data_IF_593311108777
#
_entry.id   IF_593311108777
#
_cell.length_a   1.000
_cell.length_b   1.000
_cell.length_c   1.000
_cell.angle_alpha   90.00
_cell.angle_beta   90.00
_cell.angle_gamma   90.00
#
_symmetry.space_group_name_H-M   'P 1'
#
loop_
_entity.id
_entity.type
_entity.pdbx_description
1 polymer ?
#
# COMPACT_ATOMS: atom_id res chain seq x y z
N UNK A 1 2.91 5.19 -8.26
CA UNK A 1 4.62 5.35 -7.31
C UNK A 1 4.96 3.43 -7.73
N UNK A 2 6.18 3.23 -8.40
CA UNK A 2 6.84 2.54 -8.32
C UNK A 2 7.25 1.69 -7.12
N UNK A 3 7.40 0.26 -7.03
CA UNK A 3 8.36 -0.56 -6.22
C UNK A 3 9.91 0.14 -6.24
N UNK A 4 10.65 0.01 -5.21
CA UNK A 4 11.75 0.47 -5.72
C UNK A 4 12.80 -0.95 -6.29
N UNK A 5 13.27 -0.68 -7.21
CA UNK A 5 14.00 -1.90 -8.27
C UNK A 5 15.02 -2.64 -7.42
N UNK A 6 15.21 -2.68 -6.26
CA UNK A 6 16.62 -3.15 -5.04
C UNK A 6 15.85 -3.66 -4.03
N UNK A 7 14.13 -3.90 -4.31
CA UNK A 7 13.23 -5.12 -3.50
C UNK A 7 12.78 -5.68 -4.39
N UNK A 8 13.27 -7.05 -4.31
CA UNK A 8 13.27 -8.24 -4.73
C UNK A 8 12.26 -9.07 -3.87
N UNK A 9 10.94 -8.79 -3.36
CA UNK A 9 9.61 -9.42 -2.50
C UNK A 9 8.41 -9.99 -3.24
N UNK A 10 8.07 -11.14 -3.07
CA UNK A 10 7.50 -11.75 -3.54
C UNK A 10 6.14 -11.42 -2.89
N UNK A 11 4.76 -12.12 -3.27
CA UNK A 11 3.82 -11.44 -2.56
C UNK A 11 3.49 -11.54 -1.41
N UNK A 12 3.68 -12.60 -0.85
CA UNK A 12 3.87 -13.22 0.56
C UNK A 12 4.75 -12.44 1.20
N UNK A 13 6.15 -12.17 0.96
CA UNK A 13 6.71 -11.23 1.77
C UNK A 13 6.34 -9.74 1.71
N UNK A 14 5.36 -9.13 0.29
CA UNK A 14 4.91 -7.91 0.73
C UNK A 14 4.27 -7.70 2.01
N UNK A 15 3.07 -8.88 1.87
CA UNK A 15 1.85 -9.16 2.42
C UNK A 15 2.41 -8.91 3.79
N UNK A 16 3.86 -9.87 4.39
CA UNK A 16 4.17 -9.69 5.98
C UNK A 16 4.78 -8.33 6.03
N UNK A 17 5.66 -7.50 5.10
CA UNK A 17 5.89 -6.71 5.85
C UNK A 17 4.91 -5.50 6.24
N UNK A 18 4.11 -5.53 5.06
CA UNK A 18 2.74 -4.38 5.23
C UNK A 18 2.26 -4.54 6.56
N UNK A 19 2.03 -6.09 6.99
CA UNK A 19 1.46 -6.51 8.33
C UNK A 19 2.49 -5.97 9.41
N UNK A 20 3.38 -6.11 9.21
CA UNK A 20 4.92 -5.88 10.11
C UNK A 20 4.69 -4.00 10.09
N UNK A 21 4.84 -3.05 9.27
CA UNK A 21 5.16 -1.66 9.56
C UNK A 21 3.55 -1.07 9.59
N UNK A 22 2.42 -1.36 9.21
CA UNK A 22 1.33 -0.30 8.87
C UNK A 22 0.39 -0.81 9.85
N UNK A 23 0.34 -0.12 10.99
CA UNK A 23 -0.50 -0.55 12.18
C UNK A 23 -2.09 -0.32 12.00
N UNK A 24 -2.95 0.00 11.50
CA UNK A 24 -4.21 0.09 10.25
C UNK A 24 -4.45 -0.76 9.79
N UNK A 25 -5.50 -1.77 10.24
CA UNK A 25 -6.13 -2.74 9.49
C UNK A 25 -6.98 -1.86 8.28
N UNK A 26 -7.77 -1.06 8.38
CA UNK A 26 -8.27 -0.48 6.87
C UNK A 26 -6.86 -0.09 6.13
N UNK A 27 -5.31 0.91 6.74
CA UNK A 27 -4.74 0.77 6.00
C UNK A 27 -3.72 0.00 5.21
N UNK A 28 -3.67 -1.68 6.02
CA UNK A 28 -2.94 -2.68 5.61
C UNK A 28 -3.93 -3.40 4.34
N UNK A 29 -5.16 -3.13 4.58
CA UNK A 29 -5.75 -3.56 3.68
C UNK A 29 -6.25 -2.24 2.37
N UNK A 30 -6.04 -1.75 2.25
CA UNK A 30 -5.78 -0.29 1.38
C UNK A 30 -4.27 -0.45 0.60
N UNK A 31 -3.24 -0.38 1.20
CA UNK A 31 -2.02 -0.98 0.89
C UNK A 31 -1.85 -2.13 -0.09
N UNK A 32 -2.22 -2.96 0.98
CA UNK A 32 -2.26 -4.60 -0.32
C UNK A 32 -3.14 -4.23 -1.41
N UNK A 33 -4.61 -3.78 -1.51
CA UNK A 33 -5.14 -3.73 -2.77
C UNK A 33 -3.91 -2.86 -4.21
N UNK A 34 -3.70 -2.17 -3.22
CA UNK A 34 -2.86 -0.89 -4.30
C UNK A 34 -1.57 -1.71 -4.94
N UNK A 35 -0.63 -2.27 -4.08
CA UNK A 35 0.43 -3.01 -4.56
C UNK A 35 0.35 -4.18 -4.74
N UNK A 36 -0.38 -5.04 -4.35
CA UNK A 36 -0.33 -6.29 -4.75
C UNK A 36 -1.69 -6.47 -5.67
N UNK A 37 -2.51 -6.41 -5.78
CA UNK A 37 -3.96 -6.25 -6.92
C UNK A 37 -3.77 -5.19 -7.55
N UNK A 38 -3.01 -4.31 -7.77
CA UNK A 38 -2.56 -3.47 -8.60
C UNK A 38 -4.03 -2.15 -8.83
N UNK A 39 -4.60 -1.96 -7.55
CA UNK A 39 -5.75 -0.79 -7.68
C UNK A 39 -5.43 0.32 -7.96
N UNK A 40 -5.88 0.93 -8.88
CA UNK A 40 -5.80 2.66 -9.07
C UNK A 40 -6.37 3.55 -7.83
N UNK A 41 -6.17 4.26 -7.80
CA UNK A 41 -6.53 5.72 -6.42
C UNK A 41 -8.29 5.21 -6.77
N UNK A 42 -8.61 5.26 -7.52
CA UNK A 42 -10.23 5.61 -8.00
C UNK A 42 -11.10 4.76 -7.46
N UNK A 43 -10.60 3.25 -7.73
CA UNK A 43 -10.60 1.96 -7.30
C UNK A 43 -11.13 1.74 -6.17
N UNK A 44 -10.06 2.28 -5.22
CA UNK A 44 -10.08 1.93 -3.41
C UNK A 44 -10.86 2.90 -2.91
N UNK A 45 -11.12 4.32 -3.82
CA UNK A 45 -11.65 5.12 -3.19
C UNK A 45 -13.43 4.75 -3.43
N UNK A 46 -13.20 3.77 -4.04
CA UNK A 46 -14.89 3.22 -4.58
C UNK A 46 -14.67 1.89 -3.28
N UNK A 47 -14.01 1.09 -3.04
CA UNK A 47 -14.03 -0.27 -2.33
C UNK A 47 -13.93 0.54 -0.87
N UNK A 48 -13.42 0.86 -0.98
CA UNK A 48 -13.57 1.97 1.12
C UNK A 48 -14.06 2.93 0.81
N UNK A 49 -14.90 3.61 0.20
CA UNK A 49 -15.92 4.41 0.59
C UNK A 49 -15.60 5.73 0.94
N UNK A 50 -14.53 6.19 0.27
CA UNK A 50 -13.84 7.70 0.34
C UNK A 50 -13.93 8.19 -0.66
N UNK A 51 -12.92 9.51 -0.44
CA UNK A 51 -12.65 10.23 -1.52
C UNK A 51 -11.59 9.28 -2.09
N UNK A 52 -11.00 9.69 -3.82
CA UNK A 52 -10.01 9.93 -4.46
C UNK A 52 -8.71 10.53 -3.54
N UNK A 53 -9.44 11.93 -2.99
CA UNK A 53 -8.22 12.50 -3.10
C UNK A 53 -7.43 12.52 -1.25
N UNK A 54 -8.55 11.31 -0.51
CA UNK A 54 -8.41 10.96 0.63
C UNK A 54 -7.19 9.80 0.32
N UNK A 55 -7.20 8.51 -0.53
CA UNK A 55 -6.48 7.60 -1.00
C UNK A 55 -5.22 8.30 -1.59
N UNK A 56 -5.03 9.43 -2.59
CA UNK A 56 -4.33 9.98 -3.08
C UNK A 56 -2.78 10.78 -1.71
N UNK A 57 -3.66 10.81 -0.83
CA UNK A 57 -2.86 11.27 0.74
C UNK A 57 -2.70 10.50 1.00
N UNK A 58 -3.17 8.91 1.26
CA UNK A 58 -2.94 8.16 2.22
C UNK A 58 -1.57 7.24 2.19
N UNK A 59 -2.10 6.32 0.42
CA UNK A 59 -1.14 5.98 -0.44
C UNK A 59 0.39 5.78 -0.13
N UNK A 60 0.78 6.99 -0.79
CA UNK A 60 2.02 7.53 -1.13
C UNK A 60 2.53 7.92 0.51
N UNK A 61 1.89 7.80 1.52
CA UNK A 61 2.62 8.23 3.11
C UNK A 61 2.71 6.54 3.09
N UNK A 62 1.98 5.64 3.09
CA UNK A 62 1.91 4.30 3.54
C UNK A 62 3.37 3.58 2.78
N UNK A 63 3.46 4.04 1.50
CA UNK A 63 4.05 3.12 0.68
C UNK A 63 5.45 3.59 0.84
N UNK A 64 5.94 4.98 1.42
CA UNK A 64 7.17 5.48 1.90
C UNK A 64 7.37 5.11 3.49
N UNK A 65 7.04 4.77 4.16
CA UNK A 65 6.90 4.55 5.45
C UNK A 65 7.45 2.94 5.36
N UNK A 66 6.84 2.38 4.55
CA UNK A 66 7.10 0.67 4.10
C UNK A 66 8.36 0.58 3.52
N UNK A 67 8.30 1.57 2.18
CA UNK A 67 10.18 1.58 1.82
C UNK A 67 11.08 1.54 2.73
N UNK A 68 10.95 2.58 3.34
CA UNK A 68 12.10 2.88 4.41
C UNK A 68 12.32 1.92 5.77
N UNK A 69 11.64 1.23 5.83
CA UNK A 69 11.79 -0.08 6.63
C UNK A 69 12.02 -1.46 5.96
N UNK A 70 12.00 -1.85 4.76
CA UNK A 70 12.78 -2.91 4.36
C UNK A 70 13.58 -2.39 3.53
N UNK A 71 14.32 -1.45 3.41
CA UNK A 71 15.84 -1.13 2.63
C UNK A 71 16.77 -1.67 3.79
#
# INVERSE_FOLDING_TARGET
MKIPNNIDYDRYQWEEAIDRWIFSEEQRAMLKRNLLDGKTYEQLAEEFDCSRDKVARIIPRLQNRLFKKIK
#
